data_IF_601894390388
#
_entry.id   IF_601894390388
#
_cell.length_a   1.000
_cell.length_b   1.000
_cell.length_c   1.000
_cell.angle_alpha   90.00
_cell.angle_beta   90.00
_cell.angle_gamma   90.00
#
_symmetry.space_group_name_H-M   'P 1'
#
loop_
_entity.id
_entity.type
_entity.pdbx_description
1 polymer ?
#
# COMPACT_ATOMS: atom_id res chain seq x y z
N UNK A 1 -23.18 2.59 25.08
CA UNK A 1 -22.92 2.21 23.77
C UNK A 1 -21.71 1.75 23.41
N UNK A 2 -21.46 0.66 23.99
CA UNK A 2 -19.86 0.03 23.36
C UNK A 2 -19.97 -0.03 21.30
N UNK A 3 -19.90 0.70 20.48
CA UNK A 3 -20.23 0.46 19.26
C UNK A 3 -19.59 -0.89 19.04
N UNK A 4 -19.05 -1.94 18.64
CA UNK A 4 -17.99 -2.43 18.12
C UNK A 4 -16.76 -2.14 16.66
N UNK A 5 -16.14 -2.21 17.08
CA UNK A 5 -15.21 -1.44 15.80
C UNK A 5 -15.41 -2.61 14.95
N UNK A 6 -15.99 -1.57 13.35
CA UNK A 6 -16.19 -2.13 12.34
C UNK A 6 -14.68 -2.36 11.29
N UNK A 7 -14.78 -3.06 11.07
CA UNK A 7 -13.98 -3.28 9.95
C UNK A 7 -14.07 -3.21 8.83
N UNK A 8 -13.41 -2.65 7.51
CA UNK A 8 -13.79 -2.75 6.30
C UNK A 8 -14.42 -4.52 5.77
N UNK A 9 -15.97 -3.81 4.65
CA UNK A 9 -16.01 -5.02 4.11
C UNK A 9 -15.21 -5.55 3.53
N UNK A 10 -15.45 -6.92 3.10
CA UNK A 10 -14.53 -7.54 1.72
C UNK A 10 -14.63 -6.78 0.52
N UNK A 11 -15.67 -6.77 -0.14
CA UNK A 11 -16.16 -5.99 -1.02
C UNK A 11 -15.06 -4.06 -1.16
N UNK A 12 -15.17 -3.18 -0.24
CA UNK A 12 -14.41 -2.35 -0.32
C UNK A 12 -12.73 -2.69 -0.30
N UNK A 13 -12.34 -3.82 0.15
CA UNK A 13 -10.69 -4.28 0.30
C UNK A 13 -10.99 -4.25 -1.42
N UNK A 14 -11.26 -5.05 -1.57
CA UNK A 14 -11.08 -5.54 -3.30
C UNK A 14 -11.39 -4.70 -3.89
N UNK A 15 -12.00 -3.61 -3.87
CA UNK A 15 -11.92 -2.27 -4.50
C UNK A 15 -10.70 -1.67 -4.70
N UNK A 16 -10.39 -1.26 -3.24
CA UNK A 16 -9.08 -0.39 -2.89
C UNK A 16 -7.92 -1.60 -3.85
N UNK A 17 -7.99 -2.58 -3.66
CA UNK A 17 -6.74 -3.72 -3.71
C UNK A 17 -6.40 -3.58 -5.49
N UNK A 18 -8.08 -3.65 -6.23
CA UNK A 18 -7.76 -3.92 -7.56
C UNK A 18 -6.81 -2.90 -8.29
N UNK A 19 -6.88 -1.23 -8.16
CA UNK A 19 -5.64 -0.40 -9.16
C UNK A 19 -4.34 -1.35 -8.83
N UNK A 20 -3.75 -1.51 -7.43
CA UNK A 20 -2.93 -2.35 -7.42
C UNK A 20 -1.99 -3.08 -7.66
N UNK A 21 -3.26 -3.91 -8.46
CA UNK A 21 -3.29 -5.44 -9.09
C UNK A 21 -2.68 -5.07 -10.43
N UNK A 22 -3.31 -4.10 -10.83
CA UNK A 22 -3.22 -3.38 -12.30
C UNK A 22 -2.07 -3.10 -12.26
N UNK A 23 -1.65 -1.85 -11.36
CA UNK A 23 -0.30 -1.20 -11.22
C UNK A 23 1.19 -2.76 -11.24
N UNK A 24 0.97 -3.34 -10.58
CA UNK A 24 1.64 -4.73 -10.41
C UNK A 24 2.51 -5.24 -11.66
N UNK A 25 1.35 -5.29 -12.35
CA UNK A 25 1.09 -5.88 -13.85
C UNK A 25 2.21 -4.89 -14.78
N UNK A 26 1.49 -3.46 -15.05
CA UNK A 26 1.92 -2.70 -15.34
C UNK A 26 3.34 -2.77 -15.63
N UNK A 27 3.88 -2.44 -14.22
CA UNK A 27 5.17 -2.77 -13.35
C UNK A 27 6.38 -3.63 -13.89
N UNK A 28 5.46 -4.35 -14.31
CA UNK A 28 6.41 -5.73 -14.74
C UNK A 28 6.60 -5.64 -16.12
N UNK A 29 5.84 -5.80 -16.71
CA UNK A 29 5.52 -5.53 -18.16
C UNK A 29 6.47 -4.39 -18.77
N UNK A 30 6.33 -3.22 -18.05
CA UNK A 30 6.77 -1.99 -18.53
C UNK A 30 5.87 -0.90 -19.15
N UNK A 31 4.74 -1.01 -18.87
CA UNK A 31 3.50 -0.44 -19.12
C UNK A 31 3.26 0.91 -18.62
N UNK A 32 4.16 0.87 -17.00
CA UNK A 32 3.34 1.45 -16.01
C UNK A 32 3.62 3.00 -16.49
N UNK A 33 2.53 3.99 -16.12
CA UNK A 33 2.30 5.31 -16.44
C UNK A 33 1.96 6.15 -15.10
N UNK A 34 2.10 7.32 -14.92
CA UNK A 34 1.55 7.69 -13.66
C UNK A 34 0.56 7.81 -12.98
N UNK A 35 -0.21 7.39 -13.70
CA UNK A 35 -1.74 6.96 -12.33
C UNK A 35 -1.20 5.31 -11.57
N UNK A 36 -0.68 4.69 -12.39
CA UNK A 36 -0.08 3.30 -11.54
C UNK A 36 0.58 3.66 -10.09
N UNK A 37 1.62 4.52 -10.78
CA UNK A 37 3.03 4.81 -9.81
C UNK A 37 1.87 5.39 -8.37
N UNK A 38 0.79 6.62 -8.65
CA UNK A 38 0.67 7.06 -8.21
C UNK A 38 -0.34 6.39 -7.11
N UNK A 39 -0.99 5.27 -7.36
CA UNK A 39 -2.06 4.17 -6.84
C UNK A 39 -1.30 3.21 -5.57
N UNK A 40 0.32 2.72 -6.36
CA UNK A 40 1.04 2.51 -5.39
C UNK A 40 1.61 3.30 -4.43
N UNK A 41 2.13 4.45 -4.62
CA UNK A 41 2.59 4.55 -4.09
C UNK A 41 1.45 5.83 -2.45
N UNK A 42 0.49 5.99 -3.29
CA UNK A 42 -0.57 6.26 -2.14
C UNK A 42 -0.96 5.11 -1.12
N UNK A 43 -1.18 3.53 -1.53
CA UNK A 43 -1.22 2.78 -0.91
C UNK A 43 -0.04 2.64 0.18
N UNK A 44 1.31 2.59 -0.19
CA UNK A 44 2.20 2.60 0.33
C UNK A 44 2.54 3.61 1.43
N UNK A 45 2.39 4.76 1.05
CA UNK A 45 2.19 6.08 2.36
C UNK A 45 1.22 5.84 2.89
N UNK A 46 -0.26 5.58 2.79
CA UNK A 46 -1.26 4.97 3.98
C UNK A 46 -0.56 3.76 4.89
N UNK A 47 -0.43 2.53 4.40
CA UNK A 47 0.42 1.53 4.91
C UNK A 47 1.36 2.19 5.70
N UNK A 48 2.13 3.05 5.50
CA UNK A 48 3.31 3.39 6.58
C UNK A 48 3.06 4.44 7.78
N UNK A 49 1.86 5.40 7.29
CA UNK A 49 0.94 5.72 8.47
C UNK A 49 0.04 5.45 9.48
N UNK A 50 -0.67 4.07 8.76
CA UNK A 50 -0.95 3.20 9.84
C UNK A 50 -0.03 2.56 10.85
N UNK A 51 1.24 1.89 10.12
CA UNK A 51 2.69 1.60 10.94
C UNK A 51 3.05 2.61 12.12
N UNK A 52 2.76 4.17 11.59
CA UNK A 52 3.41 4.98 12.44
C UNK A 52 2.61 5.12 13.32
N UNK A 53 1.03 5.41 13.39
CA UNK A 53 -0.37 5.78 13.96
C UNK A 53 -0.39 4.52 15.25
N UNK A 54 -1.06 3.42 14.59
CA UNK A 54 -1.13 2.59 15.44
C UNK A 54 -0.56 1.49 15.54
N UNK A 55 -0.31 1.54 17.11
CA UNK A 55 1.02 0.93 17.63
C UNK A 55 1.47 -0.44 17.50
N UNK A 56 -0.03 -1.28 17.41
CA UNK A 56 0.17 -2.79 16.89
C UNK A 56 1.09 -2.88 15.48
N UNK A 57 0.96 -2.28 14.77
CA UNK A 57 1.79 -1.99 13.28
C UNK A 57 3.05 -1.22 13.25
N UNK A 58 3.31 -1.19 14.09
CA UNK A 58 4.57 -0.40 14.54
C UNK A 58 5.90 -1.38 13.66
N UNK A 59 5.68 -2.85 13.69
CA UNK A 59 6.78 -3.49 12.79
C UNK A 59 7.07 -3.78 11.93
N UNK A 60 5.58 -3.37 11.25
CA UNK A 60 5.52 -2.97 9.67
C UNK A 60 6.60 -1.60 8.89
N UNK A 61 6.61 -0.91 9.93
CA UNK A 61 7.57 0.00 9.34
C UNK A 61 9.26 0.05 8.35
N UNK A 62 9.58 -1.17 9.08
CA UNK A 62 10.71 -2.10 8.71
C UNK A 62 10.49 -2.66 7.46
N UNK A 63 9.40 -3.51 7.07
CA UNK A 63 8.99 -4.12 6.36
C UNK A 63 8.09 -3.57 5.52
N UNK A 64 8.26 -2.54 5.44
CA UNK A 64 7.31 -1.00 4.44
C UNK A 64 8.72 -0.41 3.54
N UNK A 65 9.89 -0.62 3.99
CA UNK A 65 10.88 0.33 3.68
C UNK A 65 11.42 -0.39 2.31
N UNK A 66 11.13 -1.56 1.84
CA UNK A 66 11.61 -2.49 0.45
C UNK A 66 10.79 -1.74 -0.42
N UNK A 67 9.78 -2.00 -0.45
CA UNK A 67 8.50 -1.36 -1.33
C UNK A 67 8.71 0.07 -1.63
N UNK A 68 8.81 0.92 -0.75
CA UNK A 68 9.86 2.28 -0.94
C UNK A 68 9.82 2.82 -1.54
N UNK A 69 11.46 1.97 -0.93
CA UNK A 69 12.51 2.09 -1.97
C UNK A 69 12.95 1.65 -3.94
N UNK A 70 11.87 0.32 -3.34
CA UNK A 70 11.72 -0.06 -4.97
C UNK A 70 10.86 1.14 -6.08
N UNK A 71 9.90 1.55 -5.41
CA UNK A 71 9.33 2.75 -6.19
C UNK A 71 10.01 3.41 -6.45
N UNK A 72 11.25 4.18 -5.50
CA UNK A 72 11.98 5.10 -6.07
C UNK A 72 12.65 4.66 -7.06
N UNK A 73 13.41 3.70 -6.93
CA UNK A 73 14.35 3.08 -7.94
C UNK A 73 13.42 2.52 -9.53
N UNK A 74 12.12 2.42 -9.48
CA UNK A 74 11.43 2.11 -10.52
C UNK A 74 11.22 3.80 -11.19
N UNK A 75 10.97 5.03 -10.02
CA UNK A 75 10.36 5.92 -10.87
C UNK A 75 11.72 6.50 -11.41
N UNK A 76 12.71 6.57 -11.18
CA UNK A 76 14.40 7.48 -11.98
C UNK A 76 14.31 6.43 -12.83
N UNK A 77 13.78 5.17 -13.42
CA UNK A 77 13.88 4.80 -14.35
C UNK A 77 12.80 4.89 -15.95
N UNK A 78 13.51 5.13 -17.24
CA UNK A 78 13.21 5.03 -18.22
C UNK A 78 12.09 4.07 -18.63
N UNK A 79 10.36 4.69 -18.96
CA UNK A 79 9.45 3.00 -18.82
C UNK A 79 9.35 2.46 -17.52
N UNK A 80 9.24 3.05 -16.72
CA UNK A 80 9.14 2.67 -14.85
C UNK A 80 8.93 1.11 -15.14
N UNK A 81 9.76 0.07 -15.32
CA UNK A 81 9.80 -1.23 -15.67
C UNK A 81 10.66 -1.44 -14.53
N UNK A 82 10.09 -2.47 -13.52
CA UNK A 82 10.56 -3.12 -12.37
C UNK A 82 11.19 -4.18 -12.18
N UNK A 83 12.67 -4.55 -11.79
CA UNK A 83 13.25 -5.71 -12.13
C UNK A 83 12.27 -6.60 -11.02
N UNK A 84 13.10 -7.60 -11.27
CA UNK A 84 12.47 -9.19 -10.45
C UNK A 84 12.56 -8.77 -8.71
N UNK A 85 13.60 -8.13 -8.18
CA UNK A 85 13.46 -8.33 -6.83
C UNK A 85 12.75 -6.82 -6.43
N UNK A 86 12.66 -5.84 -7.53
CA UNK A 86 11.87 -4.68 -6.90
C UNK A 86 10.18 -5.15 -6.87
N UNK A 87 9.70 -6.01 -7.90
CA UNK A 87 8.82 -6.45 -8.07
C UNK A 87 8.16 -7.52 -6.69
N UNK A 88 9.24 -8.18 -6.50
CA UNK A 88 8.79 -8.83 -5.25
C UNK A 88 8.83 -7.90 -3.89
N UNK A 89 9.46 -6.49 -3.51
CA UNK A 89 8.94 -6.19 -2.52
C UNK A 89 7.96 -5.02 -2.81
N UNK A 90 7.20 -4.87 -3.57
CA UNK A 90 6.20 -3.89 -4.31
C UNK A 90 4.95 -5.56 -3.89
N UNK A 91 5.42 -6.39 -4.32
CA UNK A 91 4.49 -7.40 -3.85
C UNK A 91 3.85 -7.77 -2.63
N UNK A 92 4.83 -7.64 -1.66
CA UNK A 92 5.30 -7.95 -0.39
C UNK A 92 4.53 -6.87 0.25
N UNK A 93 4.91 -5.08 -0.13
CA UNK A 93 4.61 -4.20 0.20
C UNK A 93 2.39 -3.99 0.56
N UNK A 94 2.54 -4.22 -0.92
CA UNK A 94 1.04 -4.42 -1.75
C UNK A 94 0.38 -5.40 -0.64
N UNK A 95 0.79 -6.96 -0.02
CA UNK A 95 0.08 -7.56 0.89
C UNK A 95 0.01 -6.97 2.66
N UNK A 96 0.47 -6.33 2.47
CA UNK A 96 0.80 -5.15 3.82
C UNK A 96 0.26 -4.74 4.00
N UNK A 97 -0.33 -3.64 3.04
CA UNK A 97 -1.14 -2.95 2.90
C UNK A 97 -2.71 -3.35 3.28
N UNK A 98 -2.96 -5.15 2.44
CA UNK A 98 -4.17 -5.33 2.87
C UNK A 98 -4.54 -6.01 3.99
N UNK A 99 -3.43 -6.71 4.26
CA UNK A 99 -3.01 -6.91 5.54
C UNK A 99 -3.76 -5.75 6.70
N UNK A 100 -2.96 -4.85 6.61
CA UNK A 100 -3.89 -3.46 7.36
C UNK A 100 -5.14 -3.02 7.13
N UNK A 101 -5.38 -3.00 5.47
CA UNK A 101 -7.09 -2.59 5.31
C UNK A 101 -8.24 -3.86 6.44
N UNK A 102 -7.44 -5.25 6.12
CA UNK A 102 -8.41 -6.17 6.68
C UNK A 102 -8.59 -6.52 8.50
N UNK A 103 -7.16 -6.09 9.34
CA UNK A 103 -7.16 -5.90 10.72
C UNK A 103 -7.36 -4.71 10.94
N UNK A 104 -7.68 -3.72 10.61
CA UNK A 104 -7.80 -2.08 11.24
C UNK A 104 -9.24 -2.03 11.26
N UNK A 105 -9.98 -1.51 11.65
CA UNK A 105 -10.94 -0.68 12.42
C UNK A 105 -11.23 0.61 11.04
N UNK A 106 -12.33 0.49 10.66
CA UNK A 106 -12.25 1.98 9.35
C UNK A 106 -11.83 2.82 10.25
N UNK A 107 -12.24 3.26 11.34
CA UNK A 107 -12.53 4.74 12.25
C UNK A 107 -10.69 4.67 12.26
N UNK A 108 -10.22 3.75 12.58
CA UNK A 108 -8.64 4.09 13.02
C UNK A 108 -7.93 4.61 11.47
N UNK A 109 -8.23 3.63 10.60
CA UNK A 109 -7.72 3.61 8.98
C UNK A 109 -7.62 5.01 8.68
N UNK A 110 -9.47 5.85 8.85
CA UNK A 110 -9.66 6.99 8.32
C UNK A 110 -9.15 8.00 9.28
N UNK A 111 -8.51 7.76 10.56
CA UNK A 111 -8.10 8.51 11.76
C UNK A 111 -6.10 9.23 11.16
N UNK A 112 -5.85 7.74 10.61
CA UNK A 112 -4.26 7.46 10.46
C UNK A 112 -4.20 8.30 8.96
N UNK A 113 -5.19 8.12 8.27
CA UNK A 113 -5.18 8.64 7.19
C UNK A 113 -5.45 10.47 7.00
N UNK A 114 -6.22 10.98 7.88
CA UNK A 114 -6.63 12.31 8.22
C UNK A 114 -5.57 13.18 8.44
N UNK A 115 -4.63 12.34 9.26
CA UNK A 115 -3.31 13.26 9.94
C UNK A 115 -1.73 12.36 9.19
N UNK A 116 -2.23 12.33 7.79
CA UNK A 116 -1.14 12.51 7.23
C UNK A 116 -1.43 14.06 5.97
N UNK A 117 -2.32 13.96 5.98
CA UNK A 117 -2.90 15.33 5.01
C UNK A 117 -3.13 16.81 5.82
#
# INVERSE_FOLDING_TARGET
MNRTPTNMLKREIDLMMKPLVTASIAFRVGTADSSHYHDMAAAFMIAMRCAETISRHNHLKAELQPAGRAMCAIFDREGWKAEPSEMAAIEEGVEIYRAILMATPRKMLSRAIRTAV
#
